data_IF_414214742489
#
_entry.id   IF_414214742489
#
_cell.length_a   1.000
_cell.length_b   1.000
_cell.length_c   1.000
_cell.angle_alpha   90.00
_cell.angle_beta   90.00
_cell.angle_gamma   90.00
#
_symmetry.space_group_name_H-M   'P 1'
#
loop_
_entity.id
_entity.type
_entity.pdbx_description
1 polymer ?
#
# COMPACT_ATOMS: atom_id res chain seq x y z
N UNK A 1 21.47 -17.11 -21.81
CA UNK A 1 21.26 -15.95 -20.33
C UNK A 1 21.68 -16.61 -18.96
N UNK A 2 22.74 -16.47 -18.37
CA UNK A 2 23.40 -16.86 -17.27
C UNK A 2 22.38 -16.66 -16.32
N UNK A 3 22.33 -17.42 -15.52
CA UNK A 3 20.80 -17.52 -13.97
C UNK A 3 20.80 -16.46 -13.01
N UNK A 4 22.08 -15.83 -12.96
CA UNK A 4 22.82 -14.83 -12.28
C UNK A 4 21.88 -13.43 -13.10
N UNK A 5 22.14 -13.15 -14.30
CA UNK A 5 21.58 -12.39 -15.64
C UNK A 5 19.99 -12.29 -15.04
N UNK A 6 19.36 -13.55 -15.31
CA UNK A 6 17.93 -13.39 -14.69
C UNK A 6 17.47 -13.17 -13.05
N UNK A 7 18.04 -13.63 -12.25
CA UNK A 7 18.24 -13.36 -10.58
C UNK A 7 18.18 -11.74 -10.43
N UNK A 8 19.43 -11.35 -11.10
CA UNK A 8 19.50 -9.37 -11.41
C UNK A 8 18.22 -8.98 -11.48
N UNK A 9 17.60 -9.21 -12.69
CA UNK A 9 16.89 -9.11 -13.45
C UNK A 9 15.14 -9.04 -12.39
N UNK A 10 15.12 -9.37 -11.65
CA UNK A 10 13.95 -9.99 -10.74
C UNK A 10 14.24 -9.32 -9.76
N UNK A 11 15.76 -9.04 -8.99
CA UNK A 11 16.12 -7.87 -8.22
C UNK A 11 15.25 -6.70 -8.54
N UNK A 12 15.96 -5.95 -9.74
CA UNK A 12 15.86 -4.64 -10.24
C UNK A 12 14.06 -4.60 -10.47
N UNK A 13 12.83 -5.52 -10.93
CA UNK A 13 11.58 -5.08 -11.03
C UNK A 13 11.34 -5.82 -9.57
N UNK A 14 11.90 -6.32 -8.67
CA UNK A 14 11.34 -5.93 -7.28
C UNK A 14 11.76 -4.61 -6.13
N UNK A 15 12.98 -4.11 -6.68
CA UNK A 15 13.15 -2.92 -6.68
C UNK A 15 12.67 -1.83 -7.07
N UNK A 16 12.29 -2.18 -8.42
CA UNK A 16 11.01 -0.85 -9.28
C UNK A 16 9.52 -0.87 -8.51
N UNK A 17 9.41 -1.74 -8.42
CA UNK A 17 7.86 -2.28 -7.73
C UNK A 17 7.80 -1.14 -6.58
N UNK A 18 9.14 -1.64 -5.31
CA UNK A 18 8.88 -1.10 -4.31
C UNK A 18 9.01 0.62 -4.43
N UNK A 19 10.16 0.78 -5.18
CA UNK A 19 9.94 2.44 -5.30
C UNK A 19 9.07 3.16 -6.26
N UNK A 20 7.96 2.10 -7.17
CA UNK A 20 6.89 2.73 -7.61
C UNK A 20 5.89 2.58 -6.19
N UNK A 21 5.78 1.54 -5.79
CA UNK A 21 5.05 2.01 -4.34
C UNK A 21 5.28 3.16 -3.45
N UNK A 22 6.20 3.24 -3.11
CA UNK A 22 6.56 4.51 -2.11
C UNK A 22 6.21 5.50 -2.90
N UNK A 23 6.85 5.73 -4.56
CA UNK A 23 6.32 7.25 -5.54
C UNK A 23 4.64 7.43 -4.88
N UNK A 24 4.03 6.22 -4.82
CA UNK A 24 2.25 6.39 -5.12
C UNK A 24 1.95 6.46 -3.65
N UNK A 25 2.16 6.63 -2.61
CA UNK A 25 2.33 6.95 -1.27
C UNK A 25 1.71 5.29 -0.94
N UNK A 26 1.77 4.35 -1.41
CA UNK A 26 1.53 3.33 -0.62
C UNK A 26 2.73 2.58 0.04
N UNK A 27 2.93 2.89 1.08
CA UNK A 27 4.22 3.02 2.01
C UNK A 27 3.73 1.52 2.56
N UNK A 28 3.35 0.95 2.66
CA UNK A 28 2.96 -0.30 3.36
C UNK A 28 3.20 -1.39 2.17
N UNK A 29 3.25 -1.31 0.73
CA UNK A 29 3.50 -2.54 0.03
C UNK A 29 4.61 -1.57 -0.50
N UNK A 30 5.51 -0.95 -0.06
CA UNK A 30 6.40 0.03 -0.60
C UNK A 30 7.56 -0.98 0.75
N UNK A 31 7.88 -1.15 2.09
CA UNK A 31 7.79 -1.38 2.81
C UNK A 31 8.31 -2.90 2.82
N UNK A 32 7.34 -3.78 2.49
CA UNK A 32 7.14 -5.10 2.33
C UNK A 32 7.81 -5.69 1.34
N UNK A 33 7.77 -5.00 0.24
CA UNK A 33 8.69 -5.31 -1.36
C UNK A 33 10.30 -5.13 -1.00
N UNK A 34 9.91 -4.11 -0.32
CA UNK A 34 11.97 -3.87 0.08
C UNK A 34 12.11 -4.84 0.87
N UNK A 35 11.67 -5.19 2.14
CA UNK A 35 11.97 -6.09 3.03
C UNK A 35 12.11 -7.54 2.61
N UNK A 36 11.23 -7.88 1.69
CA UNK A 36 11.18 -8.97 0.76
C UNK A 36 12.28 -9.38 -0.20
N UNK A 37 12.79 -8.20 -0.75
CA UNK A 37 14.10 -8.00 -1.83
C UNK A 37 15.66 -7.92 -0.68
N UNK A 38 15.67 -6.86 -0.14
CA UNK A 38 16.80 -6.99 1.19
C UNK A 38 16.98 -8.59 1.96
N UNK A 39 15.65 -9.30 2.49
CA UNK A 39 15.90 -10.68 2.70
C UNK A 39 16.72 -11.61 1.56
N UNK A 40 16.22 -11.58 0.27
CA UNK A 40 17.01 -11.97 -0.66
C UNK A 40 17.93 -11.73 -0.69
N UNK A 41 18.53 -10.68 -0.85
CA UNK A 41 19.72 -10.09 -1.06
C UNK A 41 21.12 -10.86 -0.14
N UNK A 42 20.36 -10.57 1.21
CA UNK A 42 20.95 -10.97 2.01
C UNK A 42 21.27 -12.53 1.96
N UNK A 43 20.31 -13.60 1.61
CA UNK A 43 20.51 -14.70 1.39
C UNK A 43 21.41 -15.23 0.21
N UNK A 44 22.10 -14.31 -0.60
CA UNK A 44 22.58 -14.47 -1.66
C UNK A 44 24.25 -13.75 -1.13
N UNK A 45 23.86 -13.13 -0.48
CA UNK A 45 25.31 -12.85 0.56
C UNK A 45 25.94 -13.78 0.90
N UNK A 46 24.67 -14.65 1.57
CA UNK A 46 25.51 -15.95 2.59
C UNK A 46 25.20 -17.19 1.83
N UNK A 47 25.23 -17.30 0.54
CA UNK A 47 24.95 -18.59 -0.18
C UNK A 47 26.29 -19.18 -0.22
N UNK A 48 26.74 -19.92 0.73
CA UNK A 48 28.49 -20.73 0.47
C UNK A 48 28.49 -21.83 -0.85
N UNK A 49 27.43 -21.75 -0.84
CA UNK A 49 27.22 -23.16 -2.12
C UNK A 49 26.72 -22.30 -3.45
N UNK A 50 28.05 -21.87 -4.32
CA UNK A 50 27.91 -22.02 -5.63
C UNK A 50 26.87 -21.96 -6.60
N UNK A 51 25.66 -21.61 -5.99
CA UNK A 51 24.25 -20.95 -6.90
C UNK A 51 24.23 -19.48 -7.72
N UNK A 52 25.19 -18.51 -6.85
CA UNK A 52 25.69 -17.45 -7.75
C UNK A 52 26.91 -16.88 -7.80
N UNK A 53 27.49 -16.87 -9.43
CA UNK A 53 28.54 -16.69 -9.71
C UNK A 53 28.80 -15.07 -9.28
N UNK A 54 29.18 -14.29 -7.75
CA UNK A 54 29.01 -13.01 -7.19
C UNK A 54 30.60 -13.55 -6.91
N UNK A 55 31.34 -12.21 -7.14
CA UNK A 55 32.41 -12.02 -6.35
C UNK A 55 32.31 -11.68 -4.93
N UNK A 56 32.95 -11.60 -4.13
CA UNK A 56 33.25 -11.06 -2.97
C UNK A 56 33.05 -9.26 -2.63
N UNK A 57 33.74 -8.42 -3.63
CA UNK A 57 32.97 -6.91 -3.75
C UNK A 57 32.02 -7.35 -4.28
N UNK A 58 31.36 -8.01 -5.38
CA UNK A 58 29.99 -7.74 -5.81
C UNK A 58 28.44 -8.04 -4.37
N UNK A 59 29.16 -9.27 -3.62
CA UNK A 59 28.55 -9.23 -2.53
C UNK A 59 28.29 -7.98 -1.35
N UNK A 60 29.60 -7.76 -1.32
CA UNK A 60 29.44 -6.57 -0.77
C UNK A 60 29.22 -5.36 -1.08
N UNK A 61 28.61 -4.97 -2.10
CA UNK A 61 27.68 -3.78 -2.24
C UNK A 61 26.06 -4.57 -3.01
N UNK A 62 26.10 -6.23 -2.84
CA UNK A 62 24.82 -6.61 -2.79
C UNK A 62 23.80 -6.59 -1.26
N UNK A 63 24.90 -6.55 -0.65
CA UNK A 63 24.84 -6.44 1.55
C UNK A 63 24.50 -4.82 1.61
N UNK A 64 25.35 -4.07 0.65
CA UNK A 64 24.80 -2.55 1.38
C UNK A 64 23.49 -2.24 0.59
N UNK A 65 23.47 -2.72 -0.99
CA UNK A 65 21.76 -2.24 -0.75
C UNK A 65 20.54 -2.93 -0.13
N UNK A 66 20.92 -4.10 0.53
CA UNK A 66 20.26 -4.55 1.24
C UNK A 66 19.67 -3.38 2.64
N UNK A 67 21.03 -3.10 3.38
CA UNK A 67 20.92 -2.07 4.40
C UNK A 67 20.18 -1.12 3.98
N UNK A 68 20.07 -0.47 2.69
CA UNK A 68 19.51 0.91 2.42
C UNK A 68 18.44 0.50 2.10
N UNK A 69 17.89 -0.73 1.90
CA UNK A 69 15.97 -0.98 1.39
C UNK A 69 16.06 -1.17 3.27
N UNK A 70 16.31 -1.74 3.81
CA UNK A 70 15.98 -1.59 5.12
C UNK A 70 15.59 -0.23 6.00
N UNK A 71 16.92 0.47 5.77
CA UNK A 71 17.08 2.11 5.72
C UNK A 71 15.75 2.49 5.56
N UNK A 72 15.23 2.96 4.14
CA UNK A 72 14.20 2.87 4.21
C UNK A 72 13.02 2.43 4.13
N UNK A 73 12.80 1.01 4.71
CA UNK A 73 11.96 0.77 5.14
C UNK A 73 11.52 1.09 6.53
N UNK A 74 12.58 1.36 7.67
CA UNK A 74 12.46 1.72 9.17
C UNK A 74 11.71 3.03 8.35
N UNK A 75 12.51 4.14 7.96
CA UNK A 75 12.35 5.46 7.60
C UNK A 75 10.61 5.77 6.96
N UNK A 76 10.53 4.58 6.51
CA UNK A 76 8.86 4.92 6.36
C UNK A 76 7.58 3.99 7.07
N UNK A 77 8.55 3.34 7.98
CA UNK A 77 7.62 3.31 9.64
C UNK A 77 7.64 4.26 10.55
N UNK A 78 8.45 5.08 10.76
CA UNK A 78 8.59 5.84 11.75
C UNK A 78 8.47 7.66 11.15
N UNK A 79 7.12 8.47 12.41
CA UNK A 79 6.80 9.58 11.84
C UNK A 79 7.64 10.65 12.55
N UNK A 80 8.43 10.65 12.91
CA UNK A 80 9.61 11.08 13.57
C UNK A 80 11.14 11.64 13.65
N UNK A 81 11.64 10.89 12.78
CA UNK A 81 13.27 11.32 12.56
C UNK A 81 13.67 12.28 11.63
N UNK A 82 14.55 13.33 11.91
CA UNK A 82 15.21 14.66 10.78
C UNK A 82 16.41 13.89 9.70
N UNK A 83 16.77 12.39 9.92
CA UNK A 83 17.61 11.79 9.28
C UNK A 83 17.59 10.56 8.69
N UNK A 84 16.34 10.69 7.85
CA UNK A 84 15.05 9.50 7.49
C UNK A 84 16.03 9.57 5.73
N UNK A 85 16.28 8.17 5.54
CA UNK A 85 16.70 7.76 4.16
C UNK A 85 15.59 7.66 3.00
N UNK A 86 16.40 8.77 2.10
CA UNK A 86 15.01 9.07 1.28
C UNK A 86 15.01 7.74 0.11
N UNK A 87 14.10 8.50 -0.79
CA UNK A 87 13.14 7.88 -1.82
C UNK A 87 14.09 8.27 -2.84
N UNK A 88 14.92 9.84 -2.91
CA UNK A 88 15.55 10.29 -3.89
C UNK A 88 16.99 9.08 -3.58
N UNK A 89 17.31 9.17 -2.58
CA UNK A 89 18.41 8.34 -2.45
C UNK A 89 18.40 6.81 -2.69
N UNK A 90 17.57 6.75 -2.44
CA UNK A 90 17.18 4.68 -2.62
C UNK A 90 17.17 4.87 -4.25
N UNK A 91 16.55 5.60 -4.91
CA UNK A 91 16.78 5.55 -6.36
C UNK A 91 17.93 5.66 -7.07
N UNK A 92 18.49 6.13 -6.58
CA UNK A 92 20.49 6.09 -6.85
C UNK A 92 20.79 4.93 -6.77
N UNK A 93 20.10 3.43 -6.34
CA UNK A 93 20.63 2.16 -6.24
C UNK A 93 20.29 1.72 -7.60
N UNK A 94 19.13 1.83 -8.44
CA UNK A 94 18.48 1.26 -9.83
C UNK A 94 19.78 1.15 -10.35
N UNK A 95 20.54 2.00 -10.94
CA UNK A 95 21.39 1.64 -11.93
C UNK A 95 22.87 0.82 -11.68
N UNK A 96 22.75 0.74 -9.70
CA UNK A 96 23.91 -0.77 -9.36
C UNK A 96 23.54 -1.51 -9.27
N UNK A 97 22.17 -1.70 -9.00
CA UNK A 97 21.61 -2.81 -9.31
C UNK A 97 21.63 -3.80 -10.82
N UNK A 98 21.09 -2.72 -11.70
CA UNK A 98 21.05 -2.94 -12.88
C UNK A 98 22.84 -3.66 -13.69
N UNK A 99 23.69 -3.49 -12.94
CA UNK A 99 25.05 -2.93 -13.94
C UNK A 99 26.00 -3.82 -12.28
N UNK A 100 25.23 -4.57 -11.42
CA UNK A 100 25.67 -5.39 -10.32
C UNK A 100 27.24 -6.19 -10.69
N UNK A 101 27.07 -6.85 -11.60
CA UNK A 101 28.06 -8.06 -12.28
C UNK A 101 29.50 -6.99 -12.97
N UNK A 102 29.43 -5.54 -13.01
CA UNK A 102 30.20 -4.54 -13.81
C UNK A 102 30.29 -3.42 -12.75
N UNK A 103 29.83 -3.55 -11.72
CA UNK A 103 29.67 -2.53 -10.76
C UNK A 103 31.06 -2.78 -10.23
N UNK A 104 31.93 -1.57 -10.38
CA UNK A 104 33.69 -1.77 -9.84
C UNK A 104 33.55 -0.02 -9.05
N UNK A 105 32.81 0.74 -8.88
CA UNK A 105 32.77 2.02 -8.07
C UNK A 105 32.77 1.95 -6.85
N UNK A 106 32.88 3.33 -6.23
CA UNK A 106 32.93 3.63 -5.11
C UNK A 106 31.39 3.60 -4.73
N UNK A 107 30.20 2.45 -3.52
CA UNK A 107 29.50 2.91 -3.32
C UNK A 107 28.85 4.09 -2.49
N UNK A 108 27.69 4.77 -3.09
CA UNK A 108 27.38 6.24 -2.83
C UNK A 108 26.73 6.17 -1.70
N UNK A 109 26.75 5.81 -0.76
CA UNK A 109 26.58 5.69 0.78
C UNK A 109 27.10 5.06 1.89
N UNK A 110 27.52 5.55 2.61
CA UNK A 110 28.19 5.15 3.99
C UNK A 110 27.56 4.42 5.06
N UNK A 111 27.09 3.14 4.20
CA UNK A 111 26.16 2.05 4.87
C UNK A 111 27.59 0.83 4.80
N UNK A 112 27.37 -0.02 6.24
CA UNK A 112 27.86 -1.49 6.60
C UNK A 112 26.77 -2.60 5.97
N UNK A 113 26.73 -3.88 5.50
CA UNK A 113 26.14 -4.76 5.68
C UNK A 113 25.69 -5.43 6.66
N UNK A 114 24.57 -5.31 6.75
CA UNK A 114 23.47 -5.91 8.28
C UNK A 114 23.80 -7.30 8.42
N UNK A 115 24.20 -7.94 9.49
CA UNK A 115 24.35 -9.71 9.38
C UNK A 115 22.78 -10.05 9.90
N UNK A 116 22.54 -10.99 9.44
CA UNK A 116 20.96 -11.57 9.22
C UNK A 116 20.67 -11.83 10.44
N UNK A 117 20.96 -11.75 11.91
CA UNK A 117 20.59 -12.16 13.06
C UNK A 117 19.45 -11.38 13.84
N UNK A 118 19.09 -10.13 13.51
CA UNK A 118 18.18 -9.67 13.65
C UNK A 118 16.71 -9.40 13.33
N UNK A 119 16.39 -10.81 12.37
CA UNK A 119 15.49 -10.82 12.10
C UNK A 119 14.33 -12.04 12.71
N UNK A 120 13.49 -11.67 13.69
CA UNK A 120 12.90 -12.56 14.48
C UNK A 120 13.21 -13.68 14.55
N UNK A 121 12.42 -14.81 14.73
CA UNK A 121 12.76 -16.23 15.72
C UNK A 121 12.41 -17.45 14.44
N UNK A 122 13.50 -18.52 14.67
CA UNK A 122 13.68 -19.61 13.94
C UNK A 122 12.02 -20.30 13.95
N UNK A 123 11.48 -19.98 12.45
CA UNK A 123 9.78 -20.57 12.47
C UNK A 123 8.93 -19.50 11.45
N UNK A 124 9.69 -18.71 10.71
CA UNK A 124 9.21 -17.78 10.02
C UNK A 124 9.60 -17.73 8.87
N UNK A 125 10.59 -18.93 8.26
CA UNK A 125 11.43 -18.75 7.35
C UNK A 125 10.93 -19.26 5.91
N UNK A 126 9.55 -20.19 6.17
CA UNK A 126 9.21 -21.03 5.31
C UNK A 126 7.89 -20.30 4.30
N UNK A 127 7.44 -19.51 4.15
CA UNK A 127 6.02 -18.61 4.08
C UNK A 127 6.55 -18.09 3.49
N UNK A 128 7.58 -16.96 3.02
CA UNK A 128 7.71 -16.02 2.14
C UNK A 128 8.75 -16.16 0.85
N UNK A 129 8.59 -17.51 0.37
CA UNK A 129 8.18 -17.55 -1.26
C UNK A 129 7.50 -16.39 -2.19
N UNK A 130 7.67 -15.91 -2.87
CA UNK A 130 6.80 -15.31 -3.64
C UNK A 130 5.61 -15.57 -3.60
N UNK A 131 5.14 -15.38 -3.14
CA UNK A 131 2.99 -15.71 -2.86
C UNK A 131 2.81 -15.27 -4.40
N UNK A 132 2.56 -15.90 -4.82
CA UNK A 132 1.40 -16.33 -6.21
C UNK A 132 0.67 -16.81 -5.32
N UNK A 133 -0.44 -15.25 -4.92
CA UNK A 133 -1.46 -15.53 -4.05
C UNK A 133 -2.15 -16.57 -4.53
N UNK A 134 -2.13 -18.37 -4.14
CA UNK A 134 -3.45 -19.23 -4.09
C UNK A 134 -4.04 -18.62 -2.68
N UNK A 135 -5.51 -18.18 -2.84
CA UNK A 135 -6.09 -18.72 -1.65
C UNK A 135 -6.87 -19.63 -1.65
N UNK A 136 -6.10 -20.60 -0.52
CA UNK A 136 -6.49 -20.82 0.24
C UNK A 136 -6.84 -20.91 1.71
N UNK A 137 -8.26 -21.54 1.82
CA UNK A 137 -9.09 -21.24 3.37
C UNK A 137 -9.06 -22.42 3.75
N UNK A 138 -7.93 -21.85 4.95
CA UNK A 138 -7.68 -22.33 6.33
C UNK A 138 -8.43 -21.50 7.63
N UNK A 139 -9.97 -22.68 8.13
CA UNK A 139 -10.44 -22.63 9.34
C UNK A 139 -9.52 -22.35 10.39
N UNK A 140 -9.51 -21.79 11.43
CA UNK A 140 -8.83 -21.71 12.73
C UNK A 140 -9.37 -20.71 13.52
N UNK A 141 -9.94 -21.57 14.65
CA UNK A 141 -10.61 -21.11 15.86
C UNK A 141 -10.02 -20.07 16.61
N UNK A 142 -10.69 -19.37 17.14
CA UNK A 142 -9.95 -18.19 17.88
C UNK A 142 -8.97 -18.13 19.32
N UNK A 143 -8.21 -17.42 19.65
CA UNK A 143 -7.59 -17.37 20.86
C UNK A 143 -7.73 -15.44 20.98
N UNK A 144 -7.76 -15.50 21.93
CA UNK A 144 -8.42 -13.83 22.89
C UNK A 144 -7.22 -12.83 22.74
N UNK A 145 -8.50 -11.49 22.62
CA UNK A 145 -7.35 -10.35 23.27
C UNK A 145 -5.81 -10.26 24.23
N UNK A 146 -5.41 -9.72 23.68
CA UNK A 146 -3.98 -9.08 24.80
C UNK A 146 -3.27 -8.14 23.45
N UNK A 147 -2.90 -7.49 23.76
CA UNK A 147 -1.77 -6.47 22.91
C UNK A 147 -2.06 -6.07 21.48
N UNK A 148 -2.79 -4.61 21.50
CA UNK A 148 -3.07 -3.66 20.85
C UNK A 148 -2.22 -2.39 21.26
N UNK A 149 -0.77 -2.59 19.91
CA UNK A 149 0.17 -1.15 20.13
C UNK A 149 -0.62 -0.79 19.42
N UNK A 150 -1.91 0.52 19.88
CA UNK A 150 -2.75 0.90 18.75
C UNK A 150 -2.02 2.15 17.93
N UNK A 151 -2.41 2.45 16.67
CA UNK A 151 -2.31 4.07 16.03
C UNK A 151 -2.97 4.82 16.62
N UNK A 152 -2.61 5.86 17.43
CA UNK A 152 -3.76 6.89 18.02
C UNK A 152 -4.14 7.75 16.68
N UNK A 153 -5.42 7.96 16.35
CA UNK A 153 -6.13 8.52 15.29
C UNK A 153 -6.78 7.74 14.54
N UNK A 154 -6.64 6.21 14.60
CA UNK A 154 -7.57 4.99 13.45
C UNK A 154 -8.15 5.24 14.16
N UNK A 155 -9.05 5.46 15.19
CA UNK A 155 -10.17 5.00 15.99
C UNK A 155 -11.01 5.91 15.73
N UNK A 156 -10.80 7.21 15.58
CA UNK A 156 -11.23 8.44 15.19
C UNK A 156 -12.01 8.67 13.90
N UNK A 157 -10.68 8.66 13.10
CA UNK A 157 -10.81 8.50 11.43
C UNK A 157 -10.47 10.57 11.75
N UNK A 158 -10.40 10.82 10.27
CA UNK A 158 -10.18 12.44 9.77
C UNK A 158 -11.12 12.95 9.11
N UNK A 159 -12.13 12.54 9.20
CA UNK A 159 -13.11 13.23 7.94
C UNK A 159 -13.24 14.73 8.48
N UNK A 160 -13.37 15.79 7.52
CA UNK A 160 -13.70 17.17 7.47
C UNK A 160 -15.16 17.61 7.57
N UNK A 161 -15.42 18.54 8.08
CA UNK A 161 -16.27 19.07 7.90
C UNK A 161 -16.83 19.57 6.62
N UNK A 162 -18.24 20.03 6.27
CA UNK A 162 -19.15 20.62 4.83
C UNK A 162 -18.27 21.70 4.62
N UNK A 163 -18.02 21.61 3.86
CA UNK A 163 -17.10 23.65 3.39
C UNK A 163 -18.53 24.40 3.11
N UNK A 164 -18.09 25.56 3.28
CA UNK A 164 -19.37 26.85 3.10
C UNK A 164 -19.95 26.64 1.68
N UNK A 165 -20.88 26.51 1.94
CA UNK A 165 -21.52 26.82 0.27
C UNK A 165 -21.16 27.73 -0.87
N UNK A 166 -21.55 27.90 -1.87
CA UNK A 166 -20.65 29.01 -2.91
C UNK A 166 -22.20 29.16 -3.96
N UNK A 167 -22.67 30.64 -3.96
CA UNK A 167 -23.79 30.99 -4.74
C UNK A 167 -23.17 30.14 -6.47
N UNK A 168 -24.42 29.11 -6.84
CA UNK A 168 -23.91 28.84 -8.56
C UNK A 168 -23.28 27.40 -8.04
N UNK A 169 -22.40 27.13 -7.54
CA UNK A 169 -21.81 25.94 -6.09
C UNK A 169 -22.08 24.26 -6.20
N UNK A 170 -21.81 23.29 -6.53
CA UNK A 170 -22.21 22.44 -5.90
C UNK A 170 -21.37 21.84 -4.78
N UNK A 171 -21.82 21.25 -3.78
CA UNK A 171 -20.93 20.55 -2.55
C UNK A 171 -21.47 18.51 -3.18
N UNK A 172 -20.56 17.87 -2.39
CA UNK A 172 -20.87 16.34 -2.51
C UNK A 172 -20.92 15.99 -1.46
N UNK A 173 -21.54 15.25 -0.60
CA UNK A 173 -21.78 14.30 0.07
C UNK A 173 -21.34 13.21 -0.25
N UNK A 174 -20.72 12.19 0.23
CA UNK A 174 -20.67 10.36 -0.08
C UNK A 174 -21.34 9.98 1.05
N UNK A 175 -22.05 9.59 1.57
CA UNK A 175 -22.52 8.39 2.43
C UNK A 175 -21.63 7.10 2.06
N UNK A 176 -21.07 6.41 2.79
CA UNK A 176 -20.62 5.04 2.94
C UNK A 176 -21.44 4.47 3.19
N UNK A 177 -22.00 3.27 2.79
CA UNK A 177 -23.10 2.53 3.39
C UNK A 177 -22.36 1.35 3.78
N UNK A 178 -22.01 0.57 3.00
CA UNK A 178 -21.54 -0.81 3.23
C UNK A 178 -20.42 -1.02 2.59
N UNK A 179 -19.46 -1.96 2.22
CA UNK A 179 -18.85 -2.96 1.59
C UNK A 179 -18.83 -4.62 1.85
N UNK A 180 -18.57 -4.95 0.34
CA UNK A 180 -18.94 -6.45 0.36
C UNK A 180 -17.96 -6.72 -0.15
N UNK A 181 -17.32 -7.82 0.58
CA UNK A 181 -15.95 -8.85 0.57
C UNK A 181 -16.41 -9.82 1.11
N UNK A 182 -15.59 -11.23 0.04
CA UNK A 182 -15.74 -12.56 0.80
C UNK A 182 -15.43 -12.88 2.07
N UNK A 183 -14.40 -11.90 2.47
CA UNK A 183 -13.61 -12.32 4.02
C UNK A 183 -13.80 -10.58 4.90
N UNK A 184 -15.24 -10.10 4.43
CA UNK A 184 -15.25 -8.95 5.51
C UNK A 184 -15.19 -9.63 7.00
N UNK A 185 -15.85 -10.50 7.08
CA UNK A 185 -15.65 -10.53 8.94
C UNK A 185 -14.37 -10.58 9.45
N UNK A 186 -13.36 -11.43 8.52
CA UNK A 186 -12.11 -11.41 9.07
C UNK A 186 -11.04 -10.31 8.98
N UNK A 187 -11.92 -8.95 8.28
CA UNK A 187 -10.87 -7.46 8.32
C UNK A 187 -11.26 -7.19 9.63
N UNK A 188 -9.70 -6.98 10.54
CA UNK A 188 -9.42 -6.12 11.79
C UNK A 188 -9.20 -4.56 11.71
N UNK A 189 -10.05 -3.62 12.47
CA UNK A 189 -10.17 -2.84 12.34
C UNK A 189 -10.30 -1.44 11.52
N UNK A 190 -11.13 -2.49 10.46
CA UNK A 190 -11.70 -1.74 9.11
C UNK A 190 -11.69 -0.68 8.48
N UNK A 191 -11.20 0.56 7.94
CA UNK A 191 -11.90 2.02 7.50
C UNK A 191 -11.48 1.98 6.28
N UNK A 192 -12.22 3.16 5.55
CA UNK A 192 -12.14 3.62 4.47
C UNK A 192 -11.12 5.09 4.06
N UNK A 193 -10.37 5.28 3.20
CA UNK A 193 -9.12 6.54 3.20
C UNK A 193 -9.91 6.63 2.10
N UNK A 194 -10.77 8.14 2.25
CA UNK A 194 -11.45 8.82 0.89
C UNK A 194 -10.19 9.94 0.17
N UNK A 195 -10.48 9.33 -0.92
CA UNK A 195 -9.23 10.69 -1.81
C UNK A 195 -10.01 11.52 -3.05
N UNK A 196 -9.13 12.42 -3.11
CA UNK A 196 -9.47 12.99 -4.57
C UNK A 196 -8.36 12.95 -5.68
N UNK A 197 -8.51 12.34 -6.35
CA UNK A 197 -7.23 12.71 -7.27
C UNK A 197 -7.42 13.24 -8.63
N UNK A 198 -6.39 13.93 -9.26
CA UNK A 198 -6.30 14.54 -10.83
C UNK A 198 -6.05 13.35 -11.73
N UNK A 199 -6.03 13.42 -12.82
CA UNK A 199 -5.71 12.47 -14.03
C UNK A 199 -4.37 11.98 -13.98
N UNK A 200 -3.23 12.47 -13.24
CA UNK A 200 -1.82 11.88 -13.05
C UNK A 200 -2.08 11.41 -11.92
N UNK A 201 -2.80 10.87 -10.89
CA UNK A 201 -3.51 10.42 -9.79
C UNK A 201 -2.52 11.10 -8.38
N UNK A 202 -2.85 12.40 -8.63
CA UNK A 202 -1.88 13.49 -7.20
C UNK A 202 -3.04 13.95 -6.73
N UNK A 203 -2.56 14.25 -5.05
CA UNK A 203 -4.08 14.83 -4.83
C UNK A 203 -4.35 16.34 -4.50
N UNK A 204 -6.11 16.72 -5.11
CA UNK A 204 -6.58 17.74 -5.28
C UNK A 204 -7.22 18.30 -4.00
N UNK A 205 -7.14 17.19 -2.55
CA UNK A 205 -8.14 17.68 -1.52
C UNK A 205 -7.33 17.16 -0.63
N UNK A 206 -7.30 17.31 0.77
CA UNK A 206 -6.83 16.45 1.86
C UNK A 206 -7.38 15.23 2.00
N UNK A 207 -6.75 13.84 2.38
CA UNK A 207 -7.14 13.08 2.32
C UNK A 207 -7.89 12.72 3.76
N UNK A 208 -9.00 11.76 3.68
CA UNK A 208 -10.25 11.39 4.83
C UNK A 208 -10.11 9.98 5.23
N UNK A 209 -9.62 10.02 6.37
CA UNK A 209 -9.91 8.38 6.91
C UNK A 209 -11.41 8.48 7.91
N UNK A 210 -12.34 7.30 7.43
CA UNK A 210 -13.30 7.17 7.82
C UNK A 210 -13.01 6.55 9.66
N UNK A 211 -13.62 6.88 10.74
CA UNK A 211 -13.57 5.87 11.53
C UNK A 211 -13.54 4.73 11.75
N UNK A 212 -13.11 3.74 12.37
CA UNK A 212 -12.74 2.19 12.10
C UNK A 212 -14.55 1.68 12.10
N UNK A 213 -14.61 0.66 11.27
CA UNK A 213 -15.73 0.04 11.42
C UNK A 213 -16.29 -1.21 12.24
N UNK A 214 -16.90 -0.86 12.86
CA UNK A 214 -17.36 -1.87 14.16
C UNK A 214 -18.35 -3.03 14.08
N UNK A 215 -19.56 -2.81 13.05
CA UNK A 215 -20.47 -3.35 12.83
C UNK A 215 -19.93 -4.35 11.07
N UNK A 216 -19.51 -5.29 11.25
CA UNK A 216 -19.39 -6.52 10.65
C UNK A 216 -20.34 -7.91 10.55
N UNK A 217 -20.22 -8.36 9.11
CA UNK A 217 -20.75 -9.38 9.06
C UNK A 217 -20.31 -10.25 8.32
N UNK A 218 -20.14 -11.53 7.82
CA UNK A 218 -19.50 -12.54 7.04
C UNK A 218 -19.15 -11.53 5.72
N UNK A 219 -19.53 -11.34 5.02
CA UNK A 219 -19.37 -10.86 3.80
C UNK A 219 -19.65 -8.97 3.41
N UNK A 220 -20.01 -8.20 4.77
CA UNK A 220 -20.28 -7.38 4.89
C UNK A 220 -19.46 -6.60 6.08
N UNK A 221 -18.89 -5.14 5.71
CA UNK A 221 -18.77 -4.59 6.66
C UNK A 221 -19.10 -3.17 6.07
N UNK A 222 -20.01 -2.37 7.50
CA UNK A 222 -20.90 -1.60 7.35
C UNK A 222 -20.12 -0.61 8.22
N UNK A 223 -20.21 0.90 7.71
CA UNK A 223 -19.65 2.42 7.86
C UNK A 223 -21.14 2.98 8.36
N UNK A 224 -21.92 3.59 7.55
CA UNK A 224 -22.94 4.11 7.75
C UNK A 224 -22.38 6.02 7.97
N UNK A 225 -21.37 6.34 7.63
CA UNK A 225 -20.94 7.62 7.71
C UNK A 225 -20.70 8.46 6.38
N UNK A 226 -21.15 9.34 6.92
CA UNK A 226 -21.02 10.94 5.39
C UNK A 226 -19.61 11.37 5.49
N UNK A 227 -18.85 11.33 4.27
CA UNK A 227 -17.86 11.77 4.13
C UNK A 227 -18.01 13.29 2.53
N UNK A 228 -17.48 14.00 3.56
CA UNK A 228 -18.00 15.57 2.73
C UNK A 228 -16.85 15.55 1.77
N UNK A 229 -17.17 16.00 0.16
CA UNK A 229 -16.01 16.08 -0.13
C UNK A 229 -15.56 17.67 -0.39
N UNK A 230 -14.18 17.65 0.22
CA UNK A 230 -13.41 19.25 0.42
C UNK A 230 -13.58 20.09 -1.26
N UNK A 231 -13.98 20.04 -2.01
CA UNK A 231 -13.84 21.03 -3.56
C UNK A 231 -15.62 20.79 -3.61
N UNK A 232 -15.37 22.24 -4.36
CA UNK A 232 -17.05 22.05 -4.83
C UNK A 232 -16.40 21.27 -6.40
N UNK A 233 -18.03 20.95 -6.63
CA UNK A 233 -17.72 19.99 -8.05
C UNK A 233 -17.14 20.47 -9.19
N UNK A 234 -18.16 21.98 -9.75
CA UNK A 234 -17.70 22.64 -10.49
C UNK A 234 -16.03 23.54 -10.53
N UNK A 235 -15.45 22.84 -9.33
CA UNK A 235 -14.00 23.11 -9.50
C UNK A 235 -12.89 21.91 -9.57
N UNK A 236 -13.21 20.81 -9.86
CA UNK A 236 -12.69 20.04 -10.29
C UNK A 236 -12.18 20.04 -11.59
N UNK A 237 -11.40 19.26 -12.15
CA UNK A 237 -10.84 19.49 -13.42
C UNK A 237 -11.23 18.14 -14.04
N UNK A 238 -11.34 18.06 -15.40
CA UNK A 238 -11.64 16.76 -15.97
C UNK A 238 -10.89 15.43 -16.02
N UNK A 239 -11.81 14.08 -15.70
CA UNK A 239 -10.36 13.12 -15.47
C UNK A 239 -10.00 12.86 -13.87
N UNK A 240 -10.48 14.57 -13.09
CA UNK A 240 -10.81 13.75 -11.76
C UNK A 240 -11.31 12.62 -11.21
N UNK A 241 -10.66 12.41 -10.16
CA UNK A 241 -11.93 10.90 -9.49
C UNK A 241 -11.91 10.71 -8.07
N UNK A 242 -12.58 10.01 -7.25
CA UNK A 242 -13.10 10.11 -6.21
C UNK A 242 -12.56 8.65 -5.92
N UNK A 243 -11.20 8.34 -5.08
CA UNK A 243 -10.79 7.39 -4.43
C UNK A 243 -11.37 7.06 -3.28
N UNK A 244 -11.41 5.30 -2.77
CA UNK A 244 -12.23 4.61 -1.82
C UNK A 244 -11.34 3.70 -1.52
N UNK A 245 -10.34 3.68 -0.82
CA UNK A 245 -9.03 2.64 -0.43
C UNK A 245 -10.25 1.53 1.20
N UNK A 246 -10.45 0.44 0.58
CA UNK A 246 -10.37 -0.18 2.29
C UNK A 246 -9.36 -0.71 2.22
N UNK A 247 -9.07 -0.48 4.24
CA UNK A 247 -8.04 -0.79 4.68
C UNK A 247 -8.57 -1.43 5.96
N UNK A 248 -7.03 -2.57 5.97
CA UNK A 248 -7.57 -2.93 7.62
C UNK A 248 -6.23 -3.45 7.89
N UNK A 249 -6.23 -3.71 9.34
CA UNK A 249 -5.28 -4.23 10.23
C UNK A 249 -4.42 -5.89 9.80
N UNK A 250 -3.44 -5.56 9.46
CA UNK A 250 -2.79 -7.70 9.72
C UNK A 250 -1.62 -7.85 10.81
N UNK A 251 -2.22 -8.65 11.33
CA UNK A 251 -2.07 -8.79 12.73
C UNK A 251 -0.68 -9.85 12.55
N UNK A 252 -0.42 -10.76 11.78
CA UNK A 252 0.97 -11.28 11.08
C UNK A 252 2.39 -10.45 10.98
N UNK A 253 1.39 -9.07 10.17
CA UNK A 253 2.58 -8.31 9.52
C UNK A 253 2.76 -6.93 10.58
N UNK A 254 1.92 -7.10 11.50
CA UNK A 254 1.87 -5.50 12.60
C UNK A 254 1.56 -3.94 11.64
N UNK A 255 0.78 -4.39 10.73
CA UNK A 255 0.40 -3.13 9.98
C UNK A 255 -1.09 -2.58 9.29
N UNK A 256 -1.15 -1.72 8.92
CA UNK A 256 -2.45 -1.51 8.62
C UNK A 256 -2.61 -1.80 6.55
N UNK A 257 -3.04 -2.47 5.60
CA UNK A 257 -2.76 -3.07 4.50
C UNK A 257 -3.73 -2.31 3.81
N UNK A 258 -3.80 -1.63 2.90
CA UNK A 258 -5.00 -1.68 1.54
C UNK A 258 -5.58 -3.04 1.27
N UNK A 259 -7.10 -3.31 1.14
CA UNK A 259 -7.21 -5.02 0.82
C UNK A 259 -7.17 -4.24 -0.82
N UNK A 260 -7.94 -3.60 -1.08
CA UNK A 260 -8.76 -3.23 -2.23
C UNK A 260 -9.25 -1.90 -2.41
N UNK A 261 -9.50 -1.12 -3.82
CA UNK A 261 -10.00 0.18 -3.75
C UNK A 261 -11.52 0.31 -4.69
N UNK A 262 -12.22 1.39 -4.55
CA UNK A 262 -12.95 1.52 -5.71
C UNK A 262 -12.71 3.23 -6.16
N UNK A 263 -13.33 3.58 -7.17
CA UNK A 263 -13.11 5.05 -7.39
C UNK A 263 -14.33 5.11 -8.27
N UNK A 264 -14.62 6.71 -8.42
CA UNK A 264 -15.97 7.20 -9.47
C UNK A 264 -15.34 7.99 -10.03
N UNK A 265 -15.23 8.33 -11.26
CA UNK A 265 -15.43 9.58 -12.40
C UNK A 265 -16.21 10.73 -12.35
N UNK A 266 -15.89 11.86 -12.36
CA UNK A 266 -16.51 12.87 -12.43
C UNK A 266 -18.13 12.34 -13.28
N UNK A 267 -18.39 11.84 -14.42
CA UNK A 267 -19.55 11.83 -15.17
C UNK A 267 -20.16 10.53 -14.05
N UNK A 268 -19.90 10.19 -13.16
CA UNK A 268 -20.91 9.17 -12.43
C UNK A 268 -21.95 9.97 -10.98
N UNK A 269 -21.40 11.23 -10.75
CA UNK A 269 -21.93 11.65 -9.80
C UNK A 269 -23.08 12.50 -9.96
N UNK A 270 -23.98 11.75 -9.74
CA UNK A 270 -25.66 12.32 -9.28
C UNK A 270 -26.23 11.29 -7.92
N UNK A 271 -27.40 12.46 -7.29
CA UNK A 271 -28.13 12.26 -6.65
C UNK A 271 -28.74 10.68 -6.78
N UNK A 272 -28.25 10.24 -5.14
CA UNK A 272 -28.51 8.94 -4.37
C UNK A 272 -27.86 7.91 -5.03
N UNK A 273 -28.13 6.27 -4.83
CA UNK A 273 -27.83 5.50 -4.55
C UNK A 273 -26.92 5.11 -5.75
N UNK A 274 -25.13 4.68 -5.43
CA UNK A 274 -24.59 4.01 -6.26
C UNK A 274 -23.72 2.64 -5.82
N UNK A 275 -23.60 1.59 -6.84
CA UNK A 275 -22.51 0.68 -6.22
C UNK A 275 -21.35 0.55 -6.98
N UNK A 276 -20.56 0.21 -6.59
CA UNK A 276 -18.72 0.55 -7.23
C UNK A 276 -18.49 -0.81 -6.90
N UNK A 277 -17.72 -1.40 -8.31
CA UNK A 277 -16.82 -2.91 -8.09
C UNK A 277 -15.58 -2.15 -7.25
N UNK A 278 -14.78 -3.75 -6.96
CA UNK A 278 -13.60 -3.20 -6.12
C UNK A 278 -12.59 -3.79 -7.00
N UNK A 279 -11.37 -3.31 -6.91
CA UNK A 279 -10.24 -3.80 -7.42
C UNK A 279 -8.94 -4.13 -6.30
N UNK A 280 -8.16 -4.93 -7.08
CA UNK A 280 -7.00 -5.54 -6.26
C UNK A 280 -6.21 -4.56 -6.42
N UNK A 281 -5.40 -4.36 -4.66
CA UNK A 281 -4.59 -3.84 -4.60
C UNK A 281 -3.00 -3.94 -5.54
N UNK A 282 -2.19 -3.04 -5.59
CA UNK A 282 -2.15 -1.56 -5.44
C UNK A 282 -2.98 -0.88 -5.75
N UNK A 283 -3.39 0.30 -5.34
CA UNK A 283 -4.01 1.50 -5.97
C UNK A 283 -3.52 1.95 -7.14
N UNK A 284 -4.66 1.60 -8.40
CA UNK A 284 -3.75 2.67 -9.29
C UNK A 284 -4.71 3.75 -9.15
N UNK A 285 -3.97 5.13 -9.25
CA UNK A 285 -4.74 6.60 -9.07
C UNK A 285 -4.88 6.58 -10.29
N UNK A 286 -4.57 6.05 -11.51
CA UNK A 286 -4.33 6.59 -12.89
C UNK A 286 -5.38 5.57 -13.54
N UNK A 287 -5.95 4.85 -12.68
CA UNK A 287 -6.70 4.48 -13.40
C UNK A 287 -6.31 3.23 -14.92
N UNK A 288 -5.18 3.02 -14.97
CA UNK A 288 -4.83 2.52 -16.44
C UNK A 288 -4.24 0.75 -16.45
N UNK A 289 -4.60 -0.04 -15.18
CA UNK A 289 -4.20 -1.39 -14.69
C UNK A 289 -5.08 -1.84 -13.62
N UNK A 290 -6.50 -1.92 -14.31
CA UNK A 290 -7.29 -2.25 -13.13
C UNK A 290 -7.58 -4.03 -12.89
N UNK A 291 -7.57 -4.57 -11.87
CA UNK A 291 -7.64 -5.79 -11.68
C UNK A 291 -8.95 -6.30 -10.97
N UNK A 292 -10.12 -6.60 -11.12
CA UNK A 292 -11.11 -6.76 -10.48
C UNK A 292 -10.99 -8.09 -9.38
N UNK A 293 -11.29 -7.20 -8.03
CA UNK A 293 -11.10 -8.14 -6.66
C UNK A 293 -12.28 -9.13 -6.76
N UNK A 294 -13.47 -9.10 -7.30
CA UNK A 294 -14.16 -10.34 -7.29
C UNK A 294 -15.29 -10.28 -8.37
N UNK A 295 -15.80 -11.33 -9.07
CA UNK A 295 -16.97 -11.09 -10.03
C UNK A 295 -18.07 -11.63 -9.34
N UNK A 296 -17.93 -11.68 -8.06
CA UNK A 296 -19.34 -12.08 -7.22
C UNK A 296 -19.59 -10.12 -7.24
N UNK A 297 -21.58 -10.53 -7.13
CA UNK A 297 -21.72 -9.23 -6.75
C UNK A 297 -21.78 -8.79 -5.25
N UNK A 298 -20.60 -8.13 -4.69
CA UNK A 298 -19.75 -7.47 -3.77
C UNK A 298 -19.26 -6.10 -4.09
N UNK A 299 -19.54 -5.17 -3.39
CA UNK A 299 -19.99 -3.87 -4.05
C UNK A 299 -19.37 -2.80 -3.06
N UNK A 300 -18.96 -1.75 -3.51
CA UNK A 300 -18.93 -0.63 -2.23
C UNK A 300 -20.12 -0.20 -2.40
N UNK A 301 -20.87 0.31 -1.71
CA UNK A 301 -22.50 0.50 -1.47
C UNK A 301 -22.14 2.22 -0.78
N UNK A 302 -22.82 3.30 -1.89
CA UNK A 302 -22.93 4.43 -1.98
C UNK A 302 -24.44 5.35 -2.12
N UNK A 303 -24.13 6.52 -1.50
CA UNK A 303 -25.03 7.54 -1.40
C UNK A 303 -24.80 8.92 -1.61
N UNK A 304 -24.85 8.87 -3.00
CA UNK A 304 -24.63 10.24 -3.22
C UNK A 304 -25.33 11.54 -3.37
N UNK A 305 -25.05 12.79 -2.34
CA UNK A 305 -26.67 13.92 -1.77
C UNK A 305 -25.14 15.17 -2.54
N UNK A 306 -26.11 15.81 -3.59
CA UNK A 306 -25.75 17.04 -3.86
C UNK A 306 -26.37 18.17 -3.42
N UNK A 307 -25.50 19.25 -2.38
CA UNK A 307 -26.23 20.77 -1.89
C UNK A 307 -26.06 21.60 -3.12
N UNK A 308 -26.86 22.46 -3.23
CA UNK A 308 -26.87 23.31 -4.18
C UNK A 308 -27.83 24.44 -3.74
N UNK A 309 -26.87 25.82 -4.00
CA UNK A 309 -27.46 27.03 -3.52
C UNK A 309 -27.57 27.78 -4.56
#
# INVERSE_FOLDING_TARGET
MSDIHKTVQRWLASFKKGTDFDSWGQLVEAIDEYQILARHLQKEVQSVNNSTELTEDQKKTVGKIATCLELRSTALQTTQSQEEFRLEDLKKLEPIIKNILSYNKDFPFDVQPIPLRKILAPGEEENLEFEEEEEDGGAGAGVSDLFTTRVPGAVEGTLLPRLPSEPGMTLLTIKIEKIGLKDAGQCIDPYVTVSVKDINGVDMTPVQDTPVATRKEDMYVHFAVDVEIQKHIERLPKGAAIFFEFKHYKPKKRFTSTKCFAFMEMDEIKAGQIVIELYKKPTDFKRKKLQLLTKKPLYLHLHQILHKE
#
